data_IF_870951643479
#
_entry.id   IF_870951643479
#
_cell.length_a   1.000
_cell.length_b   1.000
_cell.length_c   1.000
_cell.angle_alpha   90.00
_cell.angle_beta   90.00
_cell.angle_gamma   90.00
#
_symmetry.space_group_name_H-M   'P 1'
#
loop_
_entity.id
_entity.type
_entity.pdbx_description
1 polymer ?
#
# COMPACT_ATOMS: atom_id res chain seq x y z
N UNK A 1 11.11 11.72 41.59
CA UNK A 1 11.56 10.97 40.28
C UNK A 1 11.58 9.75 39.94
N UNK A 2 10.66 9.18 39.11
CA UNK A 2 10.38 7.46 39.04
C UNK A 2 11.72 7.38 38.43
N UNK A 3 12.31 6.11 38.76
CA UNK A 3 13.50 5.25 38.66
C UNK A 3 13.39 4.82 36.77
N UNK A 4 14.85 5.81 36.31
CA UNK A 4 15.02 5.64 34.58
C UNK A 4 14.36 6.93 34.25
N UNK A 5 13.92 8.25 34.61
CA UNK A 5 13.71 9.77 34.33
C UNK A 5 15.24 10.13 33.82
N UNK A 6 15.66 9.56 35.02
CA UNK A 6 17.59 10.68 34.97
C UNK A 6 18.59 9.76 33.94
N UNK A 7 18.13 8.92 33.17
CA UNK A 7 18.75 8.05 32.47
C UNK A 7 18.27 8.73 30.83
N UNK A 8 17.17 8.80 31.23
CA UNK A 8 16.56 9.32 29.34
C UNK A 8 16.84 10.81 29.99
N UNK A 9 16.71 11.76 30.44
CA UNK A 9 17.27 13.07 30.68
C UNK A 9 18.68 13.16 30.32
N UNK A 10 19.87 12.41 30.96
CA UNK A 10 20.98 11.91 30.58
C UNK A 10 21.20 11.61 29.08
N UNK A 11 20.51 10.56 28.32
CA UNK A 11 20.51 10.50 27.14
C UNK A 11 19.88 11.40 25.85
N UNK A 12 19.10 12.42 26.69
CA UNK A 12 18.40 13.78 25.80
C UNK A 12 19.89 14.93 26.07
N UNK A 13 20.32 15.10 27.03
CA UNK A 13 20.94 16.20 27.12
C UNK A 13 22.77 15.68 26.32
N UNK A 14 22.68 13.98 26.41
CA UNK A 14 24.21 13.91 25.65
C UNK A 14 23.98 14.22 23.93
N UNK A 15 22.92 13.21 23.61
CA UNK A 15 22.70 13.43 22.25
C UNK A 15 22.09 14.83 21.40
N UNK A 16 21.66 15.34 21.99
CA UNK A 16 21.14 17.15 21.63
C UNK A 16 22.38 18.34 22.46
N UNK A 17 23.74 17.42 23.00
CA UNK A 17 24.86 18.35 23.36
C UNK A 17 25.09 19.64 22.45
N UNK A 18 25.48 19.25 21.46
CA UNK A 18 26.67 20.22 20.29
C UNK A 18 25.28 20.50 19.22
N UNK A 19 24.03 20.34 19.90
CA UNK A 19 22.76 20.94 18.95
C UNK A 19 22.95 22.25 18.70
N UNK A 20 23.29 23.23 17.62
CA UNK A 20 23.32 24.67 17.64
C UNK A 20 21.94 25.62 18.19
N UNK A 21 21.27 26.21 19.11
CA UNK A 21 20.27 26.51 19.65
C UNK A 21 19.27 27.07 18.91
N UNK A 22 19.83 27.30 17.71
CA UNK A 22 19.25 27.65 16.44
C UNK A 22 18.39 26.81 15.63
N UNK A 23 18.89 25.47 15.99
CA UNK A 23 18.42 24.20 14.98
C UNK A 23 17.14 23.43 16.02
N UNK A 24 17.92 23.55 17.31
CA UNK A 24 16.65 23.26 18.37
C UNK A 24 15.29 23.92 18.23
N UNK A 25 15.30 24.95 18.12
CA UNK A 25 14.32 26.02 18.05
C UNK A 25 13.59 26.27 16.61
N UNK A 26 14.20 25.91 15.36
CA UNK A 26 13.54 25.51 14.37
C UNK A 26 12.86 24.16 14.28
N UNK A 27 13.10 23.29 15.03
CA UNK A 27 13.03 21.96 15.18
C UNK A 27 11.20 21.87 15.82
N UNK A 28 11.56 22.66 17.39
CA UNK A 28 10.45 22.51 18.03
C UNK A 28 9.11 23.50 17.69
N UNK A 29 9.61 24.71 16.20
CA UNK A 29 8.61 25.32 15.90
C UNK A 29 7.23 23.97 14.61
N UNK A 30 8.49 23.43 14.21
CA UNK A 30 8.42 22.04 13.36
C UNK A 30 7.71 21.16 14.25
N UNK A 31 7.97 21.16 15.05
CA UNK A 31 6.77 20.15 15.88
C UNK A 31 5.91 20.66 16.70
N UNK A 32 5.76 21.83 17.41
CA UNK A 32 4.10 22.97 17.59
C UNK A 32 3.36 22.61 16.43
N UNK A 33 3.60 23.05 15.46
CA UNK A 33 3.29 23.11 14.22
C UNK A 33 2.30 21.97 13.65
N UNK A 34 2.75 20.90 14.42
CA UNK A 34 2.27 19.56 13.95
C UNK A 34 1.39 18.74 15.20
N UNK A 35 1.11 19.20 16.13
CA UNK A 35 0.02 18.83 17.09
C UNK A 35 0.01 19.53 18.33
N UNK A 36 -1.01 20.33 18.41
CA UNK A 36 -2.00 20.35 19.68
C UNK A 36 -3.20 20.30 19.78
N UNK A 37 -4.05 19.64 19.48
CA UNK A 37 -5.28 18.90 20.11
C UNK A 37 -5.14 19.05 21.40
N UNK A 38 -5.45 19.88 22.06
CA UNK A 38 -5.88 19.60 23.46
C UNK A 38 -7.46 21.13 23.98
N UNK A 39 -8.34 20.16 23.93
CA UNK A 39 -9.59 20.90 24.38
C UNK A 39 -9.67 21.43 26.02
N UNK A 40 -9.87 22.68 25.84
CA UNK A 40 -10.78 23.67 26.73
C UNK A 40 -10.75 23.02 28.35
N UNK A 41 -10.83 24.04 29.26
CA UNK A 41 -12.02 24.70 29.90
C UNK A 41 -10.93 25.57 30.74
N UNK A 42 -11.82 26.76 31.00
CA UNK A 42 -12.02 27.93 31.80
C UNK A 42 -10.72 28.63 33.13
N UNK A 43 -11.33 30.04 32.55
CA UNK A 43 -12.06 30.34 32.92
C UNK A 43 -11.86 32.55 32.81
N UNK A 44 -13.01 32.97 32.70
CA UNK A 44 -13.53 34.26 32.66
C UNK A 44 -12.94 35.56 33.35
N UNK A 45 -12.09 36.41 32.73
CA UNK A 45 -12.27 38.02 32.77
C UNK A 45 -11.94 39.16 31.44
N UNK A 46 -12.14 40.23 31.10
CA UNK A 46 -13.71 40.67 31.05
C UNK A 46 -13.06 42.21 30.36
N UNK A 47 -14.03 42.36 29.79
CA UNK A 47 -14.60 44.02 29.04
C UNK A 47 -14.22 43.74 27.63
N UNK A 48 -15.53 44.33 27.43
CA UNK A 48 -16.54 45.24 26.60
C UNK A 48 -15.62 46.42 25.62
N UNK A 49 -15.76 46.57 24.19
CA UNK A 49 -16.91 46.96 23.32
C UNK A 49 -16.75 47.55 22.31
N UNK A 50 -17.09 46.83 21.52
CA UNK A 50 -18.12 48.02 20.38
C UNK A 50 -18.17 47.56 18.96
N UNK A 51 -19.13 46.99 17.97
CA UNK A 51 -20.16 47.51 17.14
C UNK A 51 -19.18 47.68 15.63
N UNK A 52 -19.82 47.25 14.68
CA UNK A 52 -20.22 47.87 13.38
C UNK A 52 -19.85 47.69 12.05
N UNK A 53 -20.04 47.35 11.35
CA UNK A 53 -19.22 47.32 9.71
C UNK A 53 -19.01 46.58 8.84
N UNK A 54 -19.31 45.45 8.61
CA UNK A 54 -20.14 45.36 6.98
C UNK A 54 -18.77 45.08 6.22
N UNK A 55 -18.60 43.95 4.98
CA UNK A 55 -18.50 44.35 3.97
C UNK A 55 -16.88 43.74 3.25
N UNK A 56 -16.27 42.98 3.20
CA UNK A 56 -15.76 42.39 1.90
C UNK A 56 -15.20 41.44 1.76
N UNK A 57 -15.65 40.59 1.04
CA UNK A 57 -15.11 39.48 0.55
C UNK A 57 -13.37 39.68 0.09
N UNK A 58 -12.53 38.43 -0.49
CA UNK A 58 -11.78 38.06 -1.47
C UNK A 58 -11.37 37.32 -1.25
N UNK A 59 -11.63 36.06 -1.69
CA UNK A 59 -11.04 34.73 -1.77
C UNK A 59 -9.87 34.70 -2.89
N UNK A 60 -8.48 34.52 -2.03
CA UNK A 60 -7.34 34.52 -3.19
C UNK A 60 -6.95 32.36 -3.12
N UNK A 61 -7.18 31.99 -3.85
CA UNK A 61 -7.02 30.54 -4.54
C UNK A 61 -5.73 31.06 -5.27
N UNK A 62 -4.51 30.49 -4.83
CA UNK A 62 -3.67 30.65 -5.78
C UNK A 62 -3.52 29.10 -7.00
N UNK A 63 -3.34 29.67 -8.16
CA UNK A 63 -3.02 28.40 -9.37
C UNK A 63 -1.93 28.55 -9.66
N UNK A 64 -1.34 27.29 -9.80
CA UNK A 64 -0.06 27.01 -10.40
C UNK A 64 -0.44 26.42 -11.63
N UNK A 65 0.14 27.30 -12.25
CA UNK A 65 0.15 27.16 -13.73
C UNK A 65 1.27 26.42 -14.46
N UNK A 66 1.26 25.12 -14.93
CA UNK A 66 1.76 24.33 -15.84
C UNK A 66 2.43 25.04 -17.42
N UNK A 67 4.03 25.15 -17.62
CA UNK A 67 4.11 25.42 -18.39
C UNK A 67 4.02 24.51 -19.75
N UNK A 68 3.90 24.92 -21.14
CA UNK A 68 3.82 24.60 -21.38
C UNK A 68 4.89 24.47 -22.77
N UNK A 69 5.75 23.33 -23.25
CA UNK A 69 6.88 23.48 -24.05
C UNK A 69 6.36 24.34 -25.33
N UNK A 70 7.30 25.06 -26.06
CA UNK A 70 7.50 25.58 -27.24
C UNK A 70 8.56 24.88 -28.26
N UNK A 71 8.32 24.84 -29.28
CA UNK A 71 8.75 23.58 -29.90
C UNK A 71 10.28 24.48 -30.78
N UNK A 72 11.50 24.05 -30.68
CA UNK A 72 13.09 24.64 -30.79
C UNK A 72 13.40 23.66 -32.69
N UNK A 73 13.33 24.22 -33.61
CA UNK A 73 13.52 23.87 -34.65
C UNK A 73 15.16 23.42 -34.44
N UNK A 74 15.29 21.95 -35.37
CA UNK A 74 16.75 20.98 -35.53
C UNK A 74 17.89 21.88 -36.05
N UNK A 75 18.65 21.23 -35.73
CA UNK A 75 20.26 20.84 -36.47
C UNK A 75 20.37 19.28 -36.02
N UNK A 76 20.80 18.86 -37.53
CA UNK A 76 21.41 17.75 -37.75
C UNK A 76 22.92 17.01 -37.46
N UNK A 77 23.13 16.41 -36.32
CA UNK A 77 24.44 15.70 -36.57
C UNK A 77 24.18 14.25 -35.66
N UNK A 78 24.69 12.97 -36.50
CA UNK A 78 24.84 11.53 -36.67
C UNK A 78 25.86 11.25 -35.39
N UNK A 79 24.97 9.94 -35.35
CA UNK A 79 25.69 9.42 -34.08
C UNK A 79 26.14 9.42 -32.53
N UNK A 80 25.28 8.67 -32.05
CA UNK A 80 25.28 7.94 -30.75
C UNK A 80 24.35 6.26 -30.53
N UNK A 81 24.77 5.71 -31.17
CA UNK A 81 25.15 4.36 -30.80
C UNK A 81 24.47 3.77 -29.20
N UNK A 82 23.10 2.97 -29.73
CA UNK A 82 23.05 1.68 -28.98
C UNK A 82 22.53 1.58 -27.67
N UNK A 83 22.35 2.44 -26.82
CA UNK A 83 21.38 2.40 -25.49
C UNK A 83 20.21 2.27 -25.40
N UNK A 84 19.53 3.08 -26.37
CA UNK A 84 18.43 3.71 -25.55
C UNK A 84 16.66 3.04 -26.34
N UNK A 85 17.23 2.27 -27.07
CA UNK A 85 15.89 1.46 -27.87
C UNK A 85 15.72 0.13 -27.31
N UNK A 86 16.42 -0.32 -26.26
CA UNK A 86 16.31 -1.59 -25.69
C UNK A 86 15.45 -1.36 -24.08
N UNK A 87 15.59 -0.66 -23.08
CA UNK A 87 14.94 -0.50 -22.35
C UNK A 87 13.83 -0.04 -22.53
N UNK A 88 13.50 1.34 -23.31
CA UNK A 88 12.18 1.59 -23.90
C UNK A 88 11.07 0.40 -24.15
N UNK A 89 11.67 -0.35 -24.85
CA UNK A 89 10.75 -1.53 -25.74
C UNK A 89 10.38 -2.42 -24.40
N UNK A 90 11.68 -2.95 -23.95
CA UNK A 90 11.35 -3.52 -22.25
C UNK A 90 10.19 -3.32 -21.44
N UNK A 91 10.48 -1.69 -21.15
CA UNK A 91 9.03 -1.38 -20.19
C UNK A 91 7.70 -1.35 -20.54
N UNK A 92 7.46 -1.43 -22.16
CA UNK A 92 6.55 -1.55 -22.90
C UNK A 92 6.02 -2.74 -22.69
N UNK A 93 6.78 -3.57 -22.92
CA UNK A 93 6.43 -5.11 -22.74
C UNK A 93 5.91 -5.51 -21.28
N UNK A 94 6.59 -4.96 -20.36
CA UNK A 94 6.59 -5.18 -19.18
C UNK A 94 4.95 -4.69 -18.63
N UNK A 95 4.52 -4.08 -19.69
CA UNK A 95 3.06 -2.66 -19.17
C UNK A 95 2.37 -3.96 -19.38
N UNK A 96 2.09 -3.98 -21.05
CA UNK A 96 1.39 -5.00 -21.82
C UNK A 96 1.58 -6.19 -21.19
N UNK A 97 2.44 -6.96 -20.44
CA UNK A 97 2.08 -7.78 -19.41
C UNK A 97 1.13 -8.07 -18.79
N UNK A 98 1.13 -6.77 -17.73
CA UNK A 98 0.41 -6.57 -16.62
C UNK A 98 -1.08 -6.76 -16.78
N UNK A 99 -1.69 -6.33 -18.02
CA UNK A 99 -2.86 -5.81 -18.24
C UNK A 99 -3.68 -7.72 -18.67
N UNK A 100 -2.76 -8.26 -18.93
CA UNK A 100 -2.99 -9.70 -19.00
C UNK A 100 -3.44 -10.52 -17.99
N UNK A 101 -2.95 -9.95 -16.38
CA UNK A 101 -3.23 -10.37 -15.17
C UNK A 101 -4.50 -10.19 -14.62
N UNK A 102 -5.32 -10.90 -14.33
CA UNK A 102 -6.77 -10.47 -13.96
C UNK A 102 -7.08 -11.49 -12.92
N UNK A 103 -7.71 -10.96 -11.42
CA UNK A 103 -8.06 -11.75 -10.06
C UNK A 103 -9.79 -12.09 -10.53
N UNK A 104 -10.58 -11.37 -11.61
CA UNK A 104 -11.93 -11.26 -12.10
C UNK A 104 -11.79 -11.65 -13.70
N UNK A 105 -11.47 -13.18 -13.75
CA UNK A 105 -11.37 -13.64 -14.91
C UNK A 105 -13.27 -13.66 -15.62
N UNK A 106 -13.37 -13.13 -16.71
CA UNK A 106 -15.12 -12.90 -17.37
C UNK A 106 -15.49 -14.57 -17.97
N UNK A 107 -16.28 -14.96 -18.28
CA UNK A 107 -16.66 -16.29 -19.13
C UNK A 107 -16.10 -16.27 -20.93
N UNK A 108 -15.54 -14.94 -20.99
CA UNK A 108 -15.12 -14.51 -22.64
C UNK A 108 -13.87 -14.49 -22.55
N UNK A 109 -12.98 -14.62 -21.11
CA UNK A 109 -11.50 -14.58 -21.55
C UNK A 109 -10.84 -15.69 -21.81
N UNK A 110 -10.07 -16.15 -22.11
CA UNK A 110 -8.90 -16.98 -22.61
C UNK A 110 -8.02 -17.34 -21.54
N UNK A 111 -7.89 -18.02 -20.60
CA UNK A 111 -6.91 -18.81 -19.26
C UNK A 111 -6.07 -19.34 -19.91
N UNK A 112 -4.75 -18.64 -19.43
CA UNK A 112 -3.44 -18.97 -19.80
C UNK A 112 -2.48 -19.85 -19.01
N UNK A 113 -2.80 -19.31 -17.98
CA UNK A 113 -1.80 -20.10 -16.80
C UNK A 113 -3.30 -19.38 -14.91
N UNK A 114 -2.39 -19.98 -13.91
CA UNK A 114 -2.89 -19.80 -12.73
C UNK A 114 -1.60 -19.39 -12.01
N UNK A 115 -1.68 -18.43 -11.23
CA UNK A 115 -0.51 -17.62 -10.69
C UNK A 115 -1.05 -17.35 -8.94
N UNK A 116 -0.49 -17.93 -8.44
CA UNK A 116 -0.54 -18.20 -6.80
C UNK A 116 -0.31 -16.62 -6.24
N UNK A 117 -1.24 -15.68 -5.36
CA UNK A 117 -0.52 -14.58 -4.96
C UNK A 117 -0.90 -14.59 -3.59
N UNK A 118 -0.10 -13.70 -3.08
CA UNK A 118 -0.05 -13.39 -1.24
C UNK A 118 -0.34 -11.72 -0.98
N UNK A 119 -2.13 -11.76 -0.56
CA UNK A 119 -2.27 -10.36 -0.77
C UNK A 119 -2.79 -9.91 1.02
N UNK A 120 -3.15 -8.25 1.21
CA UNK A 120 -4.02 -8.25 2.28
C UNK A 120 -5.60 -8.42 1.97
N UNK A 121 -6.23 -9.32 2.64
CA UNK A 121 -7.66 -9.79 2.23
C UNK A 121 -8.52 -8.70 1.84
N UNK A 122 -8.48 -7.30 2.24
CA UNK A 122 -9.15 -6.54 1.85
C UNK A 122 -9.32 -6.37 -0.05
N UNK A 123 -8.00 -6.67 -0.46
CA UNK A 123 -7.32 -6.99 -1.99
C UNK A 123 -8.31 -7.48 -2.96
N UNK A 124 -8.37 -8.46 -1.84
CA UNK A 124 -8.50 -10.12 -2.95
C UNK A 124 -10.18 -10.10 -2.53
N UNK A 125 -10.59 -8.98 -1.56
CA UNK A 125 -12.47 -9.20 -2.11
C UNK A 125 -13.18 -9.78 -3.29
N UNK A 126 -12.41 -8.61 -4.08
CA UNK A 126 -13.71 -9.34 -5.93
C UNK A 126 -13.13 -10.71 -6.06
N UNK A 127 -12.17 -11.22 -5.72
CA UNK A 127 -11.66 -12.25 -6.57
C UNK A 127 -12.25 -13.74 -5.96
N UNK A 128 -12.36 -14.62 -7.04
CA UNK A 128 -12.83 -15.40 -6.82
C UNK A 128 -12.77 -16.83 -5.69
N UNK A 129 -11.44 -17.25 -6.55
CA UNK A 129 -10.33 -18.58 -5.44
C UNK A 129 -9.32 -17.19 -4.55
N UNK A 130 -9.80 -17.73 -3.13
CA UNK A 130 -9.76 -16.73 -2.08
C UNK A 130 -9.98 -17.41 -0.84
N UNK A 131 -8.73 -17.36 0.06
CA UNK A 131 -8.83 -17.91 1.30
C UNK A 131 -8.11 -16.68 2.50
N UNK A 132 -8.61 -16.68 3.58
CA UNK A 132 -7.81 -16.39 4.84
C UNK A 132 -7.16 -17.08 5.70
N UNK A 133 -5.71 -16.34 5.93
CA UNK A 133 -4.32 -17.02 6.39
C UNK A 133 -4.28 -16.12 7.72
N UNK A 134 -4.35 -17.26 8.89
CA UNK A 134 -4.28 -16.42 10.11
C UNK A 134 -3.57 -17.36 10.93
N UNK A 135 -2.59 -16.64 11.72
CA UNK A 135 -1.16 -17.42 12.41
C UNK A 135 -2.12 -18.78 13.08
N UNK A 136 -1.08 -19.85 13.01
CA UNK A 136 -1.81 -20.68 13.67
C UNK A 136 -0.70 -21.97 13.55
N UNK A 137 -0.97 -23.16 13.86
CA UNK A 137 0.12 -24.33 13.72
C UNK A 137 0.31 -25.15 12.37
N UNK A 138 -0.49 -24.92 11.64
CA UNK A 138 -0.13 -25.24 10.36
C UNK A 138 0.95 -25.22 9.31
N UNK A 139 1.59 -26.04 8.65
CA UNK A 139 2.67 -25.74 8.13
C UNK A 139 1.84 -25.36 6.76
N UNK A 140 3.00 -24.26 6.32
CA UNK A 140 2.69 -23.53 4.86
C UNK A 140 2.44 -24.41 3.49
N UNK A 141 2.84 -25.57 3.59
CA UNK A 141 2.84 -26.30 2.27
C UNK A 141 1.21 -27.26 2.49
N UNK A 142 1.14 -27.85 4.11
CA UNK A 142 -0.51 -28.12 3.98
C UNK A 142 -1.68 -27.29 3.76
N UNK A 143 -1.43 -26.25 4.30
CA UNK A 143 -2.17 -25.29 4.02
C UNK A 143 -2.17 -24.42 2.23
N UNK A 144 -1.55 -24.98 1.79
CA UNK A 144 -1.33 -24.69 0.37
C UNK A 144 -2.27 -25.74 -0.16
N UNK A 145 -2.18 -27.08 -0.28
CA UNK A 145 -2.43 -27.90 -0.80
C UNK A 145 -4.32 -28.29 -0.38
N UNK A 146 -4.46 -27.63 0.88
CA UNK A 146 -5.92 -27.69 1.83
C UNK A 146 -6.59 -26.14 1.09
N UNK A 147 -5.89 -25.40 0.55
CA UNK A 147 -6.61 -24.76 -0.40
C UNK A 147 -7.24 -24.96 -1.43
N UNK A 148 -6.17 -25.24 -2.50
CA UNK A 148 -6.71 -25.92 -3.44
C UNK A 148 -7.25 -26.65 -3.33
N UNK A 149 -7.40 -28.04 -3.15
CA UNK A 149 -8.45 -28.53 -2.68
C UNK A 149 -9.90 -27.92 -2.48
N UNK A 150 -10.39 -27.00 -1.57
CA UNK A 150 -11.17 -26.41 -1.34
C UNK A 150 -11.53 -25.77 -2.96
N UNK A 151 -10.47 -24.63 -3.47
CA UNK A 151 -11.67 -24.29 -5.02
C UNK A 151 -11.19 -25.32 -5.80
N UNK A 152 -11.01 -26.41 -5.92
CA UNK A 152 -11.46 -27.60 -6.77
C UNK A 152 -12.61 -28.40 -6.57
N UNK A 153 -13.18 -28.38 -5.35
CA UNK A 153 -14.40 -28.90 -5.14
C UNK A 153 -15.42 -27.80 -5.04
N UNK A 154 -15.12 -26.50 -5.14
CA UNK A 154 -15.85 -25.08 -5.50
C UNK A 154 -17.12 -25.63 -6.63
N UNK A 155 -18.27 -25.82 -6.45
CA UNK A 155 -19.50 -26.22 -8.08
C UNK A 155 -19.33 -25.00 -9.19
N UNK A 156 -18.86 -24.19 -8.72
CA UNK A 156 -18.66 -23.09 -10.09
C UNK A 156 -17.63 -22.64 -10.33
N UNK A 157 -16.47 -23.89 -10.61
CA UNK A 157 -15.08 -24.12 -10.66
C UNK A 157 -15.61 -24.59 -12.57
N UNK A 158 -15.19 -23.76 -13.53
CA UNK A 158 -14.73 -24.35 -14.63
C UNK A 158 -13.67 -25.93 -15.12
N UNK A 159 -13.92 -26.39 -15.98
CA UNK A 159 -12.95 -27.35 -16.39
C UNK A 159 -11.31 -26.85 -16.23
N UNK A 160 -11.74 -26.13 -17.34
CA UNK A 160 -10.67 -24.98 -17.38
C UNK A 160 -9.91 -24.79 -16.22
N UNK A 161 -10.33 -24.00 -15.39
CA UNK A 161 -9.79 -23.79 -14.17
C UNK A 161 -9.58 -24.47 -13.28
N UNK A 162 -10.12 -25.86 -12.83
CA UNK A 162 -9.76 -26.45 -12.40
C UNK A 162 -8.24 -27.40 -12.98
N UNK A 163 -8.01 -27.32 -14.12
CA UNK A 163 -6.64 -28.02 -14.81
C UNK A 163 -5.69 -26.79 -14.76
N UNK A 164 -5.86 -25.74 -14.56
CA UNK A 164 -5.02 -24.89 -14.60
C UNK A 164 -4.63 -24.45 -12.93
N UNK A 165 -5.47 -24.72 -11.86
CA UNK A 165 -5.34 -24.76 -10.64
C UNK A 165 -4.23 -25.69 -10.02
N UNK A 166 -4.33 -27.34 -11.12
CA UNK A 166 -3.77 -28.27 -10.72
C UNK A 166 -2.54 -28.22 -11.50
N UNK A 167 -2.03 -27.55 -12.67
CA UNK A 167 -0.74 -27.59 -13.02
C UNK A 167 0.02 -26.85 -12.20
N UNK A 168 -0.34 -26.04 -11.10
CA UNK A 168 0.83 -25.37 -10.48
C UNK A 168 0.84 -26.14 -9.47
N UNK A 169 2.67 -26.21 -9.66
CA UNK A 169 3.56 -26.65 -8.76
C UNK A 169 3.28 -26.38 -7.52
N UNK A 170 3.43 -27.74 -6.18
CA UNK A 170 3.52 -27.43 -4.82
C UNK A 170 4.45 -26.26 -4.53
N UNK A 171 5.62 -26.02 -4.89
CA UNK A 171 6.37 -25.51 -4.51
C UNK A 171 6.48 -23.83 -4.45
N UNK A 172 5.42 -23.52 -5.60
CA UNK A 172 5.00 -22.13 -6.51
C UNK A 172 4.09 -21.70 -5.34
N UNK A 173 3.20 -22.62 -4.78
CA UNK A 173 1.99 -22.14 -3.84
C UNK A 173 2.40 -22.22 -2.72
N UNK A 174 3.52 -22.82 -2.25
CA UNK A 174 3.70 -22.65 -0.63
C UNK A 174 5.00 -21.69 -0.36
N UNK A 175 5.53 -21.27 -1.14
CA UNK A 175 6.69 -20.19 -1.67
C UNK A 175 6.23 -18.96 -0.83
N UNK A 176 5.39 -18.13 -1.42
CA UNK A 176 4.89 -17.00 -0.83
C UNK A 176 3.88 -17.27 1.01
N UNK A 177 3.11 -18.46 1.30
CA UNK A 177 2.85 -18.59 2.50
C UNK A 177 3.41 -18.14 3.65
N UNK A 178 2.99 -17.54 4.51
CA UNK A 178 3.85 -17.41 5.60
C UNK A 178 3.91 -18.75 6.35
N UNK A 179 5.12 -18.77 7.12
CA UNK A 179 5.19 -20.32 8.12
C UNK A 179 4.03 -20.03 9.16
N UNK A 180 3.52 -21.18 9.86
CA UNK A 180 2.85 -21.52 11.01
C UNK A 180 1.53 -20.62 10.65
N UNK A 181 -0.02 -21.41 10.22
CA UNK A 181 -0.90 -20.60 9.36
C UNK A 181 -1.63 -21.83 9.45
N UNK A 182 -2.88 -20.95 9.74
CA UNK A 182 -4.39 -21.75 9.69
C UNK A 182 -5.49 -21.13 8.82
N UNK A 183 -5.99 -21.78 7.88
CA UNK A 183 -6.47 -21.28 7.21
C UNK A 183 -8.02 -21.28 6.98
N UNK A 184 -8.88 -19.91 7.21
CA UNK A 184 -10.20 -19.73 7.24
C UNK A 184 -11.17 -19.36 6.08
N UNK A 185 -12.13 -20.17 5.97
CA UNK A 185 -12.77 -19.22 4.54
C UNK A 185 -14.06 -19.62 4.78
N UNK A 186 -15.12 -18.53 4.37
CA UNK A 186 -16.49 -18.49 5.08
C UNK A 186 -17.28 -19.73 4.51
N UNK A 187 -17.12 -20.75 3.65
CA UNK A 187 -17.87 -22.08 3.42
C UNK A 187 -16.92 -23.29 3.94
N UNK A 188 -15.41 -22.76 4.49
CA UNK A 188 -14.98 -24.34 5.32
C UNK A 188 -15.12 -24.91 6.23
N UNK A 189 -16.73 -24.63 6.66
CA UNK A 189 -17.08 -25.18 8.04
C UNK A 189 -18.31 -26.53 6.88
N UNK A 190 -18.77 -25.98 5.56
CA UNK A 190 -19.48 -26.87 5.06
C UNK A 190 -18.95 -28.23 4.94
N UNK A 191 -17.84 -27.87 4.47
CA UNK A 191 -17.06 -29.02 4.43
C UNK A 191 -16.49 -30.25 4.73
N UNK A 192 -16.57 -29.89 6.10
CA UNK A 192 -15.95 -31.46 7.35
C UNK A 192 -17.15 -32.45 7.66
N UNK A 193 -18.21 -32.44 6.75
CA UNK A 193 -19.46 -33.37 6.90
C UNK A 193 -18.84 -34.23 5.60
#
# INVERSE_FOLDING_TARGET
MKRGQKSKLKKIKEKYKDQDEDERKLIMDILQSAGSGKDSKKTKKGKEVGNKGTTSKLNKKVPVTRPKPQPQPGDGGEDSDGGEGVEEVTVNTDIDMLDSLTGLPLTEDELLFAVPVVAPYNVLLSYKFKVKLTPGTGKRGKAARTALNMFLKDRNTSSREKDLIRSVKDENLARNLPGKVKLSAPQMQKLRK
#
